data_IF_593650770107
#
_entry.id   IF_593650770107
#
_cell.length_a   1.000
_cell.length_b   1.000
_cell.length_c   1.000
_cell.angle_alpha   90.00
_cell.angle_beta   90.00
_cell.angle_gamma   90.00
#
_symmetry.space_group_name_H-M   'P 1'
#
loop_
_entity.id
_entity.type
_entity.pdbx_description
1 polymer ?
#
# COMPACT_ATOMS: atom_id res chain seq x y z
N UNK A 1 29.09 48.15 1.44
CA UNK A 1 29.49 46.68 0.66
C UNK A 1 29.27 45.44 1.40
N UNK A 2 30.36 45.43 2.18
CA UNK A 2 29.96 43.71 2.83
C UNK A 2 29.26 43.62 3.97
N UNK A 3 28.71 44.58 4.87
CA UNK A 3 27.47 44.33 5.54
C UNK A 3 26.23 44.03 4.60
N UNK A 4 26.21 44.79 3.83
CA UNK A 4 24.99 44.18 2.19
C UNK A 4 25.31 42.76 2.31
N UNK A 5 26.59 42.40 1.85
CA UNK A 5 26.58 41.13 1.38
C UNK A 5 26.00 40.35 2.12
N UNK A 6 26.69 40.72 3.09
CA UNK A 6 26.04 39.48 5.03
C UNK A 6 24.82 39.44 5.12
N UNK A 7 23.69 40.49 4.45
CA UNK A 7 22.28 40.74 4.67
C UNK A 7 22.10 40.01 4.05
N UNK A 8 21.92 40.11 2.66
CA UNK A 8 21.82 39.74 1.58
C UNK A 8 21.76 38.19 1.18
N UNK A 9 23.21 37.68 2.00
CA UNK A 9 23.34 36.26 2.38
C UNK A 9 22.10 35.41 3.28
N UNK A 10 22.36 36.42 4.43
CA UNK A 10 21.58 35.16 5.13
C UNK A 10 19.55 35.46 5.21
N UNK A 11 19.46 36.13 4.24
CA UNK A 11 17.98 36.34 3.70
C UNK A 11 17.87 35.29 2.87
N UNK A 12 18.92 34.98 1.79
CA UNK A 12 18.52 33.67 1.14
C UNK A 12 19.07 32.56 1.72
N UNK A 13 20.06 32.39 2.55
CA UNK A 13 19.82 31.63 3.65
C UNK A 13 19.04 31.11 4.40
N UNK A 14 17.95 31.91 5.14
CA UNK A 14 16.43 31.69 5.41
C UNK A 14 16.25 31.36 4.37
N UNK A 15 15.44 31.78 3.29
CA UNK A 15 14.68 31.24 1.80
C UNK A 15 14.86 29.94 1.76
N UNK A 16 16.10 29.50 1.89
CA UNK A 16 16.09 28.07 1.41
C UNK A 16 16.03 27.05 2.34
N UNK A 17 16.55 27.28 4.14
CA UNK A 17 15.62 26.69 4.57
C UNK A 17 14.64 26.25 4.44
N UNK A 18 13.39 27.71 4.80
CA UNK A 18 12.18 27.52 4.67
C UNK A 18 11.08 26.69 3.45
N UNK A 19 11.84 26.46 1.99
CA UNK A 19 12.18 25.90 1.12
C UNK A 19 12.13 24.66 1.57
N UNK A 20 13.23 23.99 1.95
CA UNK A 20 13.65 22.55 2.49
C UNK A 20 12.49 21.81 3.22
N UNK A 21 12.15 22.79 4.33
CA UNK A 21 11.22 22.75 5.53
C UNK A 21 9.85 22.22 4.62
N UNK A 22 9.71 23.43 3.84
CA UNK A 22 8.29 23.22 3.22
C UNK A 22 7.71 21.88 2.10
N UNK A 23 8.92 21.72 1.81
CA UNK A 23 9.02 20.61 0.60
C UNK A 23 9.21 19.06 1.82
N UNK A 24 9.76 18.96 2.82
CA UNK A 24 9.82 17.69 3.88
C UNK A 24 8.16 18.28 4.76
N UNK A 25 7.53 19.04 4.72
CA UNK A 25 6.08 18.90 4.89
C UNK A 25 5.36 18.06 3.85
N UNK A 26 5.48 18.85 3.17
CA UNK A 26 4.51 18.11 1.76
C UNK A 26 4.70 16.65 1.41
N UNK A 27 5.87 16.57 1.50
CA UNK A 27 6.51 15.24 1.24
C UNK A 27 6.09 14.15 2.47
N UNK A 28 6.09 14.63 3.72
CA UNK A 28 5.73 14.03 5.02
C UNK A 28 4.18 13.64 4.68
N UNK A 29 3.31 14.90 4.78
CA UNK A 29 2.02 14.51 4.79
C UNK A 29 1.26 13.77 3.16
N UNK A 30 2.49 13.37 1.98
CA UNK A 30 2.08 12.33 1.09
C UNK A 30 2.44 11.33 1.74
N UNK A 31 3.26 10.86 2.52
CA UNK A 31 3.69 9.91 3.38
C UNK A 31 2.42 9.36 4.12
N UNK A 32 1.86 10.13 5.43
CA UNK A 32 0.84 10.10 5.87
C UNK A 32 -0.56 9.49 5.41
N UNK A 33 -0.41 9.78 4.50
CA UNK A 33 -2.35 9.88 3.50
C UNK A 33 -1.89 8.66 2.96
N UNK A 34 -0.63 7.63 2.00
CA UNK A 34 -0.36 7.05 1.71
C UNK A 34 -0.38 5.73 2.31
N UNK A 35 -0.19 5.74 4.11
CA UNK A 35 0.15 4.86 4.98
C UNK A 35 -1.60 4.85 5.26
N UNK A 36 -1.98 5.61 5.66
CA UNK A 36 -3.74 5.65 5.36
C UNK A 36 -4.26 4.76 4.94
N UNK A 37 -4.24 5.16 3.69
CA UNK A 37 -4.44 4.03 2.80
C UNK A 37 -4.35 2.67 2.78
N UNK A 38 -2.95 2.29 3.29
CA UNK A 38 -2.96 1.33 3.72
C UNK A 38 -3.84 0.41 5.28
N UNK A 39 -3.90 1.36 5.83
CA UNK A 39 -5.01 0.82 6.96
C UNK A 39 -6.34 0.66 6.62
N UNK A 40 -6.60 1.19 5.82
CA UNK A 40 -7.93 1.20 4.95
C UNK A 40 -8.30 -0.27 4.69
N UNK A 41 -7.31 -0.99 4.02
CA UNK A 41 -7.39 -1.66 3.71
C UNK A 41 -7.96 -3.16 4.45
N UNK A 42 -6.82 -3.13 6.02
CA UNK A 42 -7.48 -3.95 7.30
C UNK A 42 -9.04 -3.44 7.99
N UNK A 43 -9.24 -2.05 7.80
CA UNK A 43 -10.52 -1.98 8.52
C UNK A 43 -11.44 -2.28 7.50
N UNK A 44 -11.36 -2.45 6.14
CA UNK A 44 -12.13 -2.82 5.70
C UNK A 44 -12.81 -4.33 6.13
N UNK A 45 -11.82 -5.16 5.79
CA UNK A 45 -11.53 -6.70 6.09
C UNK A 45 -12.24 -6.38 7.22
N UNK A 46 -11.84 -6.20 8.67
CA UNK A 46 -12.53 -5.85 10.05
C UNK A 46 -13.94 -5.93 9.73
N UNK A 47 -14.16 -4.79 9.48
CA UNK A 47 -15.78 -4.77 9.52
C UNK A 47 -16.71 -5.60 8.90
N UNK A 48 -16.49 -6.17 7.87
CA UNK A 48 -16.99 -7.08 7.09
C UNK A 48 -16.49 -8.75 7.87
N UNK A 49 -15.53 -8.57 8.64
CA UNK A 49 -14.99 -10.07 9.34
C UNK A 49 -16.42 -9.80 11.04
N UNK A 50 -16.75 -8.73 11.46
CA UNK A 50 -17.25 -8.80 12.94
C UNK A 50 -18.68 -8.93 12.26
N UNK A 51 -18.50 -8.83 10.99
CA UNK A 51 -20.48 -8.92 10.41
C UNK A 51 -20.70 -10.29 10.32
N UNK A 52 -19.93 -11.56 9.81
CA UNK A 52 -19.61 -12.67 10.02
C UNK A 52 -19.56 -12.93 8.80
N UNK A 53 -19.14 -11.77 7.46
CA UNK A 53 -19.37 -11.83 5.91
C UNK A 53 -18.09 -12.24 5.54
N UNK A 54 -17.62 -13.31 5.49
CA UNK A 54 -16.00 -13.57 5.53
C UNK A 54 -15.49 -13.65 3.98
N UNK A 55 -16.33 -14.37 3.32
CA UNK A 55 -15.73 -13.65 1.81
C UNK A 55 -15.98 -12.68 1.24
N UNK A 56 -17.14 -11.64 1.76
CA UNK A 56 -16.95 -10.22 1.24
C UNK A 56 -15.59 -9.62 1.89
N UNK A 57 -15.56 -10.06 3.19
CA UNK A 57 -14.20 -9.30 4.09
C UNK A 57 -12.83 -9.70 3.15
N UNK A 58 -12.95 -10.79 2.54
CA UNK A 58 -11.59 -11.17 1.82
C UNK A 58 -11.83 -10.47 -0.10
N UNK A 59 -12.79 -10.29 -0.73
CA UNK A 59 -12.78 -9.73 -1.49
C UNK A 59 -12.47 -8.44 -1.73
N UNK A 60 -13.35 -7.85 -0.59
CA UNK A 60 -13.68 -6.13 -0.73
C UNK A 60 -12.20 -5.27 -0.21
N UNK A 61 -11.28 -5.98 1.02
CA UNK A 61 -10.17 -5.99 1.36
C UNK A 61 -9.08 -6.12 0.22
N UNK A 62 -9.13 -7.52 -0.31
CA UNK A 62 -8.27 -7.92 -1.60
C UNK A 62 -8.20 -6.62 -2.55
N UNK A 63 -9.80 -6.23 -3.57
CA UNK A 63 -9.78 -5.09 -4.12
C UNK A 63 -9.25 -4.04 -3.76
N UNK A 64 -9.25 -3.05 -2.33
CA UNK A 64 -8.90 -2.30 -2.18
C UNK A 64 -7.32 -2.40 -2.40
N UNK A 65 -6.63 -3.40 -1.32
CA UNK A 65 -5.21 -3.73 -1.65
C UNK A 65 -4.59 -3.58 -3.11
N UNK A 66 -5.65 -4.00 -4.04
CA UNK A 66 -5.22 -4.40 -5.79
C UNK A 66 -4.90 -2.71 -6.01
N UNK A 67 -6.15 -2.09 -5.96
CA UNK A 67 -6.22 -0.67 -6.17
C UNK A 67 -4.65 0.26 -5.79
N UNK A 68 -4.25 0.27 -4.57
CA UNK A 68 -3.43 0.65 -3.89
C UNK A 68 -2.12 0.40 -4.34
N UNK A 69 -1.80 -0.96 -4.52
CA UNK A 69 -0.51 -1.47 -4.94
C UNK A 69 -0.59 -0.57 -6.52
N UNK A 70 -1.87 -0.87 -7.23
CA UNK A 70 -2.14 -0.53 -9.00
C UNK A 70 -1.67 0.95 -8.66
N UNK A 71 -2.09 1.74 -7.93
CA UNK A 71 -1.48 3.09 -8.01
C UNK A 71 -0.33 3.91 -7.35
N UNK A 72 -0.01 3.05 -6.62
CA UNK A 72 1.32 3.73 -5.28
C UNK A 72 2.16 2.91 -6.14
N UNK A 73 2.71 2.27 -7.33
CA UNK A 73 3.39 1.54 -7.62
C UNK A 73 3.34 2.24 -9.40
N UNK A 74 2.00 2.52 -9.96
CA UNK A 74 2.04 3.11 -11.41
C UNK A 74 1.30 1.25 -11.70
N UNK A 75 1.38 0.34 -11.23
CA UNK A 75 1.78 -1.15 -11.62
C UNK A 75 -0.12 -1.69 -12.77
N UNK A 76 -0.29 -0.64 -13.69
CA UNK A 76 -1.60 -0.67 -14.30
C UNK A 76 -1.48 -2.38 -15.11
N UNK A 77 -2.12 -2.99 -15.42
CA UNK A 77 -1.72 -3.97 -16.31
C UNK A 77 -3.29 -4.19 -17.22
N UNK A 78 -2.83 -4.58 -18.61
CA UNK A 78 -3.76 -4.65 -19.84
C UNK A 78 -4.94 -5.68 -19.48
N UNK A 79 -6.01 -5.18 -19.69
CA UNK A 79 -7.00 -5.28 -19.18
C UNK A 79 -7.76 -6.85 -19.74
N UNK A 80 -6.79 -7.81 -20.53
CA UNK A 80 -7.19 -9.16 -21.46
C UNK A 80 -6.42 -9.98 -20.15
N UNK A 81 -6.24 -9.84 -19.15
CA UNK A 81 -4.92 -9.87 -17.99
C UNK A 81 -6.04 -11.21 -17.07
N UNK A 82 -5.64 -12.46 -16.60
CA UNK A 82 -6.28 -12.89 -15.96
C UNK A 82 -5.88 -12.34 -14.58
N UNK A 83 -6.76 -12.02 -13.33
CA UNK A 83 -6.02 -11.40 -11.99
C UNK A 83 -4.16 -12.06 -11.70
N UNK A 84 -4.29 -13.56 -11.91
CA UNK A 84 -2.90 -14.31 -11.44
C UNK A 84 -1.78 -13.36 -12.29
N UNK A 85 -2.62 -13.15 -13.85
CA UNK A 85 -1.21 -13.14 -14.49
C UNK A 85 -1.00 -11.46 -14.31
N UNK A 86 -2.00 -10.98 -13.74
CA UNK A 86 -1.87 -8.98 -13.59
C UNK A 86 -0.80 -9.00 -12.49
N UNK A 87 -0.94 -9.77 -11.20
CA UNK A 87 -0.33 -9.93 -10.02
C UNK A 87 0.93 -10.61 -10.69
N UNK A 88 1.46 -11.29 -11.60
CA UNK A 88 2.41 -11.40 -11.86
C UNK A 88 3.22 -10.55 -12.63
N UNK A 89 2.73 -9.91 -13.53
CA UNK A 89 2.86 -9.05 -14.09
C UNK A 89 3.77 -7.54 -13.50
N UNK A 90 2.83 -7.39 -12.26
CA UNK A 90 2.90 -6.48 -11.68
C UNK A 90 4.43 -6.37 -10.43
N UNK A 91 4.33 -7.82 -10.54
CA UNK A 91 6.09 -8.40 -9.85
C UNK A 91 7.02 -8.37 -10.60
N UNK A 92 6.73 -8.29 -11.93
CA UNK A 92 8.12 -8.72 -12.93
C UNK A 92 8.65 -6.89 -12.79
N UNK A 93 7.42 -5.78 -13.30
CA UNK A 93 8.36 -4.77 -13.08
C UNK A 93 8.60 -3.84 -12.38
N UNK A 94 7.59 -4.27 -10.87
CA UNK A 94 8.49 -3.89 -9.44
C UNK A 94 9.19 -4.90 -8.50
N UNK A 95 10.82 -4.51 -8.80
CA UNK A 95 11.49 -5.45 -7.46
C UNK A 95 11.41 -5.47 -6.62
N UNK A 96 11.16 -4.24 -5.80
CA UNK A 96 10.61 -4.21 -4.71
C UNK A 96 9.43 -4.53 -3.98
N UNK A 97 8.59 -5.19 -4.98
CA UNK A 97 7.61 -6.04 -4.55
C UNK A 97 7.82 -7.57 -4.47
N UNK A 98 9.16 -8.01 -5.25
CA UNK A 98 9.21 -9.54 -5.07
C UNK A 98 9.28 -10.01 -3.52
N UNK A 99 10.15 -8.95 -2.77
CA UNK A 99 10.50 -9.53 -1.28
C UNK A 99 8.85 -10.29 -0.66
N UNK A 100 7.56 -9.28 -1.24
CA UNK A 100 6.17 -9.64 -1.01
C UNK A 100 5.66 -10.82 -1.70
N UNK A 101 6.12 -11.49 -2.82
CA UNK A 101 5.56 -12.23 -3.80
C UNK A 101 5.16 -13.48 -3.23
N UNK A 102 5.58 -14.16 -1.87
CA UNK A 102 4.85 -15.12 -1.26
C UNK A 102 3.61 -15.01 -0.54
N UNK A 103 4.01 -13.60 0.42
CA UNK A 103 2.95 -13.29 1.45
C UNK A 103 1.72 -13.04 0.35
N UNK A 104 1.92 -12.31 -0.21
CA UNK A 104 0.94 -11.88 -1.36
C UNK A 104 0.04 -13.16 -2.43
N UNK A 105 0.86 -13.94 -2.78
CA UNK A 105 0.17 -15.64 -3.20
C UNK A 105 -0.28 -16.33 -2.33
N UNK A 106 -0.59 -15.96 -1.27
CA UNK A 106 -1.16 -16.42 0.14
C UNK A 106 -1.84 -15.76 0.05
N UNK A 107 -2.30 -14.51 0.00
CA UNK A 107 -3.38 -13.65 -0.24
C UNK A 107 -4.25 -14.15 -1.09
N UNK A 108 -3.94 -13.64 -2.56
CA UNK A 108 -4.47 -14.30 -3.69
C UNK A 108 -5.03 -15.34 -3.79
N UNK A 109 -4.41 -16.03 -3.07
CA UNK A 109 -4.89 -18.22 -3.53
C UNK A 109 -6.24 -17.66 -2.13
N UNK A 110 -6.49 -17.37 -0.59
CA UNK A 110 -7.56 -17.36 -0.58
C UNK A 110 -8.97 -16.34 -0.74
N UNK A 111 -8.15 -15.48 -1.69
CA UNK A 111 -9.20 -14.57 -2.43
C UNK A 111 -9.85 -15.23 -3.39
N UNK A 112 -8.75 -16.04 -3.91
CA UNK A 112 -9.38 -16.80 -5.22
C UNK A 112 -10.65 -17.82 -4.99
N UNK A 113 -10.57 -18.43 -3.49
CA UNK A 113 -11.04 -19.48 -3.26
C UNK A 113 -12.27 -18.65 -2.76
N UNK A 114 -11.72 -17.52 -2.14
CA UNK A 114 -13.63 -16.42 -1.46
C UNK A 114 -14.34 -16.13 -2.85
N UNK A 115 -13.62 -16.02 -4.06
CA UNK A 115 -14.35 -15.14 -5.24
C UNK A 115 -14.78 -16.22 -6.28
N UNK A 116 -14.13 -17.50 -6.25
CA UNK A 116 -14.48 -18.01 -7.85
C UNK A 116 -14.45 -19.58 -6.90
N UNK A 117 -14.00 -20.61 -5.48
CA UNK A 117 -14.11 -21.68 -4.90
C UNK A 117 -16.22 -21.81 -4.77
N UNK A 118 -15.72 -23.43 -4.70
CA UNK A 118 -17.14 -23.95 -4.21
C UNK A 118 -16.92 -24.30 -2.89
N UNK A 119 -17.36 -23.58 -2.11
CA UNK A 119 -17.70 -23.48 -0.37
C UNK A 119 -17.16 -22.17 0.16
N UNK A 120 -17.75 -22.17 1.07
CA UNK A 120 -17.30 -20.81 2.32
C UNK A 120 -15.57 -20.41 2.68
N UNK A 121 -15.02 -19.64 3.09
CA UNK A 121 -13.75 -19.63 3.63
C UNK A 121 -14.19 -20.20 5.30
N UNK A 122 -13.56 -20.47 5.58
CA UNK A 122 -13.15 -21.23 6.91
C UNK A 122 -12.79 -20.15 7.78
N UNK A 123 -13.17 -19.99 9.19
CA UNK A 123 -12.74 -19.01 9.83
C UNK A 123 -11.33 -18.88 9.78
N UNK A 124 -10.19 -19.95 9.72
CA UNK A 124 -8.96 -20.13 10.29
C UNK A 124 -8.52 -19.56 8.54
N UNK A 125 -8.68 -19.90 7.80
CA UNK A 125 -8.64 -19.31 6.20
C UNK A 125 -8.60 -17.72 5.94
N UNK A 126 -9.68 -17.15 6.83
CA UNK A 126 -9.85 -16.11 7.57
C UNK A 126 -9.14 -14.92 8.60
N UNK A 127 -8.69 -15.98 9.16
CA UNK A 127 -7.17 -15.29 10.32
C UNK A 127 -5.95 -15.31 9.62
N UNK A 128 -5.60 -16.51 8.92
CA UNK A 128 -4.30 -16.44 7.80
C UNK A 128 -4.41 -15.12 7.25
N UNK A 129 -5.43 -15.22 6.25
CA UNK A 129 -5.85 -14.16 5.29
C UNK A 129 -5.07 -12.54 6.18
N UNK A 130 -6.08 -12.65 7.13
CA UNK A 130 -5.72 -11.35 8.01
C UNK A 130 -4.03 -10.78 8.15
N UNK A 131 -4.18 -12.36 8.75
CA UNK A 131 -2.41 -12.41 9.31
C UNK A 131 -1.74 -11.73 8.16
N UNK A 132 -1.62 -12.48 6.99
CA UNK A 132 -0.98 -12.29 5.95
C UNK A 132 -1.18 -10.87 5.63
N UNK A 133 -2.31 -9.84 5.11
CA UNK A 133 -2.87 -8.90 5.26
C UNK A 133 -1.94 -7.91 5.82
N UNK A 134 -1.50 -8.40 7.18
CA UNK A 134 -1.33 -7.27 8.20
C UNK A 134 0.30 -6.93 7.74
N UNK A 135 0.91 -8.24 7.48
CA UNK A 135 2.33 -8.49 7.79
C UNK A 135 2.89 -7.99 6.38
N UNK A 136 2.17 -7.76 5.09
CA UNK A 136 2.14 -7.12 3.93
C UNK A 136 1.93 -5.55 4.18
N UNK A 137 1.15 -5.08 4.74
CA UNK A 137 0.59 -3.81 5.03
C UNK A 137 1.74 -3.09 6.05
N UNK A 138 2.01 -3.48 6.60
CA UNK A 138 3.59 -3.48 7.79
C UNK A 138 4.69 -2.88 6.87
N UNK A 139 4.62 -4.02 6.24
CA UNK A 139 6.06 -3.68 5.31
C UNK A 139 5.82 -3.06 4.43
N UNK A 140 4.62 -2.66 3.21
CA UNK A 140 4.86 -1.67 2.67
C UNK A 140 4.84 -0.29 3.47
N UNK A 141 4.35 -0.03 4.43
CA UNK A 141 4.31 1.04 5.66
C UNK A 141 5.99 1.55 6.14
N UNK A 142 6.50 0.36 6.23
CA UNK A 142 7.75 0.43 6.48
C UNK A 142 8.90 1.34 5.29
N UNK A 143 8.58 1.08 4.16
CA UNK A 143 9.01 0.91 2.86
C UNK A 143 8.24 2.33 2.74
N UNK A 144 7.57 2.89 3.08
CA UNK A 144 7.18 4.38 3.13
C UNK A 144 7.66 5.57 3.69
N UNK A 145 7.83 4.77 5.17
CA UNK A 145 8.72 5.64 6.40
C UNK A 145 10.08 5.36 5.90
N UNK A 146 10.69 4.38 5.39
CA UNK A 146 12.27 4.74 4.92
C UNK A 146 12.88 5.15 3.90
N UNK A 147 11.88 5.99 2.99
CA UNK A 147 12.19 6.31 1.03
C UNK A 147 12.00 7.94 1.69
#
# INVERSE_FOLDING_TARGET
VLIFLIIKYYRIKKKIREKIFYEREIKNKNIDEKIKEFDEVIKVFEENFKQGLLNRAIIDSYSKLRNIITNHFNAFVAEHLTEKEAVEEVYSKHPSLIAFSSTLGNIYKIYEKARFGKGDISSEEGYNYLSYLKDLVNSLKRKYVSA
#
